data_IF_956114397365
#
_entry.id   IF_956114397365
#
_cell.length_a   1.000
_cell.length_b   1.000
_cell.length_c   1.000
_cell.angle_alpha   90.00
_cell.angle_beta   90.00
_cell.angle_gamma   90.00
#
_symmetry.space_group_name_H-M   'P 1'
#
loop_
_entity.id
_entity.type
_entity.pdbx_description
1 polymer ?
#
# COMPACT_ATOMS: atom_id res chain seq x y z
N UNK A 1 -10.60 7.38 -15.21
CA UNK A 1 -11.02 6.21 -15.61
C UNK A 1 -10.72 5.02 -15.84
N UNK A 2 -10.96 3.61 -16.58
CA UNK A 2 -10.09 2.78 -16.70
C UNK A 2 -8.76 3.21 -17.61
N UNK A 3 -7.97 2.30 -17.33
CA UNK A 3 -6.45 2.72 -17.53
C UNK A 3 -5.48 3.89 -16.61
N UNK A 4 -6.35 4.56 -15.94
CA UNK A 4 -5.65 6.01 -15.63
C UNK A 4 -4.86 5.17 -14.37
N UNK A 5 -4.09 6.02 -13.54
CA UNK A 5 -3.28 5.94 -11.72
C UNK A 5 -4.36 6.52 -10.98
N UNK A 6 -4.45 6.02 -10.06
CA UNK A 6 -5.11 6.88 -8.63
C UNK A 6 -4.37 6.85 -7.91
N UNK A 7 -3.99 7.68 -6.78
CA UNK A 7 -3.31 7.89 -6.07
C UNK A 7 -4.39 7.82 -4.38
N UNK A 8 -3.76 7.17 -3.54
CA UNK A 8 -4.53 7.01 -2.18
C UNK A 8 -3.61 8.30 -1.33
N UNK A 9 -4.06 9.12 -1.13
CA UNK A 9 -3.08 9.97 -0.27
C UNK A 9 -3.65 9.70 1.31
N UNK A 10 -2.46 9.56 2.26
CA UNK A 10 -2.42 9.06 3.52
C UNK A 10 -3.13 10.65 4.19
N UNK A 11 -2.28 11.51 4.12
CA UNK A 11 -2.40 13.21 4.61
C UNK A 11 -1.49 13.17 5.14
N UNK A 12 -0.60 11.95 5.75
CA UNK A 12 1.11 12.00 6.60
C UNK A 12 2.50 12.15 6.04
N UNK A 13 3.53 13.30 6.55
CA UNK A 13 4.53 12.27 6.65
C UNK A 13 4.91 11.25 7.74
N UNK A 14 5.55 10.31 6.88
CA UNK A 14 5.85 9.49 7.44
C UNK A 14 7.75 9.16 8.27
N UNK A 15 7.29 8.89 9.11
CA UNK A 15 8.65 8.87 10.07
C UNK A 15 9.34 7.38 10.28
N UNK A 16 10.77 6.85 10.06
CA UNK A 16 11.64 5.99 9.83
C UNK A 16 11.44 4.71 11.00
N UNK A 17 10.21 5.10 11.95
CA UNK A 17 9.85 3.94 12.89
C UNK A 17 8.04 3.55 12.22
N UNK A 18 7.27 4.26 11.56
CA UNK A 18 6.55 3.76 10.77
C UNK A 18 6.00 2.68 10.14
N UNK A 19 5.53 1.64 10.40
CA UNK A 19 5.28 0.50 9.16
C UNK A 19 3.60 1.00 8.88
N UNK A 20 3.71 0.89 7.82
CA UNK A 20 2.58 1.16 6.50
C UNK A 20 1.95 0.09 6.58
N UNK A 21 0.88 -0.16 5.81
CA UNK A 21 0.40 -1.27 5.33
C UNK A 21 -1.12 -0.75 4.28
N UNK A 22 -0.83 -1.33 3.57
CA UNK A 22 -2.52 -0.44 3.16
C UNK A 22 -2.98 -2.52 2.56
N UNK A 23 -4.38 -2.25 2.94
CA UNK A 23 -5.33 -3.58 2.79
C UNK A 23 -6.61 -3.54 2.01
N UNK A 24 -6.53 -4.36 0.63
CA UNK A 24 -7.55 -4.09 -0.23
C UNK A 24 -8.76 -5.34 0.77
N UNK A 25 -10.04 -5.34 0.99
CA UNK A 25 -11.61 -5.91 1.03
C UNK A 25 -10.34 -7.14 2.52
N UNK A 26 -9.45 -6.39 3.43
CA UNK A 26 -8.87 -7.52 4.17
C UNK A 26 -7.59 -8.23 3.69
N UNK A 27 -7.12 -8.44 2.77
CA UNK A 27 -5.67 -8.75 2.46
C UNK A 27 -4.65 -7.66 2.20
N UNK A 28 -4.00 -7.65 2.73
CA UNK A 28 -2.78 -6.54 2.69
C UNK A 28 -2.24 -6.76 1.33
N UNK A 29 -2.07 -5.90 0.46
CA UNK A 29 -1.21 -5.49 -0.58
C UNK A 29 -0.07 -4.74 -1.12
N UNK A 30 0.12 -3.55 0.17
CA UNK A 30 1.43 -3.29 -0.09
C UNK A 30 1.93 -3.16 1.62
N UNK A 31 3.31 -3.26 1.71
CA UNK A 31 3.45 -2.89 3.20
C UNK A 31 5.36 -2.35 3.10
N UNK A 32 5.39 -1.32 4.10
CA UNK A 32 6.87 -0.86 4.16
C UNK A 32 7.13 -1.06 6.18
N UNK A 33 7.83 -1.46 6.24
CA UNK A 33 8.80 -1.57 7.54
C UNK A 33 9.25 -0.26 7.80
N UNK A 34 9.56 0.22 9.70
CA UNK A 34 9.86 1.25 10.03
C UNK A 34 11.00 1.75 9.49
N UNK A 35 12.04 0.61 9.93
CA UNK A 35 13.53 0.69 9.29
C UNK A 35 13.77 0.88 7.73
N UNK A 36 12.72 0.76 6.94
CA UNK A 36 12.39 0.02 5.15
C UNK A 36 13.50 -0.61 4.72
N UNK A 37 13.76 -1.56 5.57
CA UNK A 37 14.17 -2.79 5.70
C UNK A 37 13.41 -4.14 4.20
N UNK A 38 12.33 -3.76 4.60
CA UNK A 38 11.22 -4.51 3.54
C UNK A 38 10.15 -3.32 3.34
N UNK A 39 10.28 -3.60 2.04
CA UNK A 39 9.21 -2.90 1.35
C UNK A 39 8.72 -3.88 0.38
N UNK A 40 7.01 -4.18 0.08
CA UNK A 40 6.50 -5.16 -0.60
C UNK A 40 5.36 -4.25 -1.53
N UNK A 41 4.76 -4.73 -2.50
CA UNK A 41 2.97 -4.74 -3.17
C UNK A 41 3.08 -5.98 -3.61
N UNK A 42 1.84 -5.82 -4.15
CA UNK A 42 1.15 -7.20 -4.74
C UNK A 42 1.71 -8.48 -4.08
N UNK A 43 2.16 -9.46 -5.05
CA UNK A 43 2.36 -10.46 -4.94
C UNK A 43 3.35 -11.36 -4.26
N UNK A 44 4.57 -9.71 -3.97
CA UNK A 44 5.09 -9.23 -3.24
C UNK A 44 5.18 -10.07 -1.54
N UNK A 45 4.11 -9.23 -1.66
CA UNK A 45 3.43 -8.60 -0.09
C UNK A 45 2.43 -9.94 -0.13
N UNK A 46 1.66 -10.52 -0.93
CA UNK A 46 1.02 -11.65 -0.14
C UNK A 46 0.50 -12.38 -1.73
N UNK A 47 0.55 -13.58 -1.37
CA UNK A 47 -0.07 -14.67 -2.44
C UNK A 47 -1.58 -14.01 -2.39
N UNK A 48 -2.25 -14.36 -3.93
CA UNK A 48 -3.81 -14.05 -4.25
C UNK A 48 -4.10 -12.64 -4.56
N UNK A 49 -2.94 -11.75 -4.60
CA UNK A 49 -2.99 -10.43 -5.16
C UNK A 49 -2.49 -10.16 -6.00
N UNK A 50 -2.53 -11.12 -7.39
CA UNK A 50 -2.11 -10.71 -8.80
C UNK A 50 -2.66 -10.22 -9.60
N UNK A 51 -3.80 -9.65 -9.07
CA UNK A 51 -4.80 -8.62 -10.04
C UNK A 51 -4.39 -7.05 -9.78
N UNK A 52 -3.27 -6.86 -8.79
CA UNK A 52 -1.97 -5.96 -8.24
C UNK A 52 -1.12 -6.10 -8.93
N UNK A 53 -0.76 -7.47 -9.45
CA UNK A 53 0.78 -7.39 -9.77
C UNK A 53 1.03 -6.36 -10.89
N UNK A 54 2.52 -5.86 -10.46
CA UNK A 54 3.01 -4.62 -11.25
C UNK A 54 2.25 -2.95 -11.22
N UNK A 55 1.37 -3.12 -10.40
CA UNK A 55 0.71 -1.98 -10.63
C UNK A 55 0.41 -0.98 -9.63
N UNK A 56 0.89 -1.25 -8.71
CA UNK A 56 1.09 -0.65 -6.90
C UNK A 56 2.40 -0.37 -6.79
N UNK A 57 2.36 1.35 -6.53
CA UNK A 57 3.64 1.42 -6.13
C UNK A 57 3.12 2.21 -4.61
N UNK A 58 3.99 1.80 -3.76
CA UNK A 58 3.95 2.48 -1.80
C UNK A 58 4.96 3.59 -1.89
N UNK A 59 4.78 4.89 -1.60
CA UNK A 59 5.62 5.82 -1.52
C UNK A 59 6.06 5.99 -0.26
N UNK A 60 7.40 5.89 0.23
CA UNK A 60 7.84 5.92 1.36
C UNK A 60 8.39 6.80 2.43
N UNK A 61 7.46 8.04 1.81
CA UNK A 61 8.22 9.43 2.34
C UNK A 61 6.81 10.04 2.89
N UNK A 62 5.44 9.08 2.19
CA UNK A 62 4.10 10.18 2.39
C UNK A 62 3.40 8.55 2.99
N UNK A 63 3.76 7.39 2.85
CA UNK A 63 3.11 6.30 2.88
C UNK A 63 1.51 5.83 1.48
N UNK A 64 1.89 6.86 0.74
CA UNK A 64 0.57 7.10 -0.44
C UNK A 64 0.53 5.63 -1.15
N UNK A 65 -0.39 5.44 -1.60
CA UNK A 65 -0.51 3.93 -2.48
C UNK A 65 -1.08 4.69 -3.52
N UNK A 66 -0.17 4.68 -4.78
CA UNK A 66 -0.79 4.52 -6.11
C UNK A 66 -1.41 3.19 -6.44
N UNK A 67 -2.22 3.03 -7.54
CA UNK A 67 -2.56 2.37 -8.08
C UNK A 67 -2.78 2.51 -9.86
N UNK A 68 -1.64 1.80 -10.41
CA UNK A 68 -1.89 2.32 -12.05
C UNK A 68 -2.73 1.23 -12.53
N UNK A 69 -2.83 1.96 -14.43
CA UNK A 69 -3.54 0.88 -14.70
C UNK A 69 -5.08 0.39 -14.26
N UNK A 70 -6.01 1.14 -13.52
CA UNK A 70 -7.17 0.62 -13.13
C UNK A 70 -7.86 -0.10 -14.25
N UNK A 71 -8.50 -0.65 -13.45
CA UNK A 71 -9.93 -1.44 -14.28
C UNK A 71 -11.14 -1.63 -12.74
N UNK A 72 -11.72 -1.89 -13.30
CA UNK A 72 -13.24 -2.26 -12.77
C UNK A 72 -13.15 -3.69 -11.17
N UNK A 73 -12.07 -4.00 -11.85
CA UNK A 73 -11.32 -5.29 -10.64
C UNK A 73 -10.80 -4.54 -9.85
N UNK A 74 -10.37 -3.26 -9.53
CA UNK A 74 -9.82 -2.86 -8.50
C UNK A 74 -10.59 -1.89 -7.61
N UNK A 75 -11.81 -1.68 -8.26
CA UNK A 75 -13.04 -1.48 -7.42
C UNK A 75 -13.27 -2.33 -5.71
N UNK A 76 -13.30 -1.90 -4.64
CA UNK A 76 -13.38 -1.91 -3.32
C UNK A 76 -12.87 -0.74 -2.70
N UNK A 77 -12.76 -1.90 -0.97
CA UNK A 77 -12.21 -0.88 0.18
C UNK A 77 -10.99 -0.80 0.77
N UNK A 78 -9.99 0.12 0.20
CA UNK A 78 -8.79 -0.27 0.49
C UNK A 78 -8.79 0.54 1.93
N UNK A 79 -7.47 0.14 2.87
CA UNK A 79 -7.61 0.66 4.41
C UNK A 79 -6.35 0.96 4.61
N UNK A 80 -5.84 1.33 5.24
CA UNK A 80 -4.29 2.02 5.40
C UNK A 80 -4.72 1.74 7.22
N UNK A 81 -2.88 1.15 7.34
CA UNK A 81 -2.95 0.80 9.15
C UNK A 81 -1.68 1.53 9.31
N UNK A 82 -0.99 2.61 10.31
CA UNK A 82 0.33 3.09 10.42
C UNK A 82 0.28 2.73 11.64
N UNK A 83 1.14 1.89 12.17
CA UNK A 83 1.94 1.52 13.52
C UNK A 83 2.86 2.55 13.85
N UNK A 84 3.51 3.74 14.43
CA UNK A 84 4.59 3.80 15.22
C UNK A 84 4.89 2.91 15.88
N UNK A 85 6.56 2.66 15.86
CA UNK A 85 7.37 1.50 16.69
C UNK A 85 7.50 2.02 18.15
N UNK A 86 6.82 2.49 18.96
CA UNK A 86 6.62 3.31 20.47
C UNK A 86 5.77 2.06 21.20
N UNK A 87 6.48 1.87 21.87
CA UNK A 87 6.15 0.67 22.91
C UNK A 87 5.52 -0.66 22.37
N UNK A 88 6.88 -1.48 22.52
CA UNK A 88 6.32 -3.04 23.06
C UNK A 88 7.44 -2.67 24.24
#
# INVERSE_FOLDING_TARGET
>A
MEGDSVTLHTGVKTNQQDRIRWYFNDTRIAQITGDLSKICTDVQCNEGTERFSRRLKLDHQTGSLTIMNITNKHSGVYKLLISSSDID
#
